data_IF_164534407839
#
_entry.id   IF_164534407839
#
_cell.length_a   1.000
_cell.length_b   1.000
_cell.length_c   1.000
_cell.angle_alpha   90.00
_cell.angle_beta   90.00
_cell.angle_gamma   90.00
#
_symmetry.space_group_name_H-M   'P 1'
#
loop_
_entity.id
_entity.type
_entity.pdbx_description
1 polymer ?
#
# COMPACT_ATOMS: atom_id res chain seq x y z
N UNK A 1 -22.33 33.89 5.77
CA UNK A 1 -23.75 33.24 5.16
C UNK A 1 -23.94 31.75 5.34
N UNK A 2 -23.78 31.34 6.85
CA UNK A 2 -24.36 29.88 7.04
C UNK A 2 -25.39 29.82 7.07
N UNK A 3 -25.46 28.42 5.77
CA UNK A 3 -26.71 28.27 4.96
C UNK A 3 -26.87 27.14 6.33
N UNK A 4 -27.84 26.83 6.96
CA UNK A 4 -28.41 25.78 7.95
C UNK A 4 -29.73 24.95 7.28
N UNK A 5 -28.74 24.16 6.48
CA UNK A 5 -30.22 22.99 5.94
C UNK A 5 -31.02 22.37 6.62
N UNK A 6 -32.07 22.83 7.06
CA UNK A 6 -33.62 22.01 7.74
C UNK A 6 -33.11 20.18 7.26
N UNK A 7 -32.79 19.48 8.18
CA UNK A 7 -32.72 17.97 7.76
C UNK A 7 -33.82 17.52 7.55
N UNK A 8 -34.08 17.83 5.65
CA UNK A 8 -34.83 17.00 4.70
C UNK A 8 -34.84 15.84 5.41
N UNK A 9 -35.71 14.76 5.96
CA UNK A 9 -36.22 13.31 5.79
C UNK A 9 -35.11 12.58 5.34
N UNK A 10 -33.83 12.13 6.55
CA UNK A 10 -32.72 10.91 6.07
C UNK A 10 -33.36 10.11 5.44
N UNK A 11 -34.02 9.11 5.54
CA UNK A 11 -34.96 8.58 4.46
C UNK A 11 -34.77 9.06 3.06
N UNK A 12 -35.03 9.89 2.75
CA UNK A 12 -35.66 10.91 1.69
C UNK A 12 -34.30 11.06 0.68
N UNK A 13 -33.50 11.50 1.73
CA UNK A 13 -32.22 12.10 1.36
C UNK A 13 -31.27 10.82 0.46
N UNK A 14 -31.63 9.80 1.46
CA UNK A 14 -30.37 8.20 1.21
C UNK A 14 -31.38 7.66 0.03
N UNK A 15 -32.60 7.73 -0.10
CA UNK A 15 -33.46 7.04 -1.10
C UNK A 15 -33.09 8.09 -2.73
N UNK A 16 -32.74 9.49 -2.50
CA UNK A 16 -32.28 9.93 -3.63
C UNK A 16 -31.19 10.45 -4.15
N UNK A 17 -30.11 10.36 -3.17
CA UNK A 17 -28.70 10.25 -2.69
C UNK A 17 -28.08 9.21 -3.18
N UNK A 18 -28.24 7.65 -2.52
CA UNK A 18 -27.55 6.50 -2.24
C UNK A 18 -26.19 6.36 -3.20
N UNK A 19 -26.57 6.73 -4.00
CA UNK A 19 -25.76 6.26 -5.44
C UNK A 19 -24.58 7.14 -5.63
N UNK A 20 -24.68 8.29 -5.72
CA UNK A 20 -23.88 9.30 -5.03
C UNK A 20 -23.18 9.10 -4.27
N UNK A 21 -23.49 9.31 -2.87
CA UNK A 21 -22.88 8.56 -1.90
C UNK A 21 -22.15 7.64 -1.71
N UNK A 22 -22.44 5.97 -2.64
CA UNK A 22 -21.78 4.84 -2.66
C UNK A 22 -20.96 5.66 -3.59
N UNK A 23 -21.04 6.53 -4.59
CA UNK A 23 -20.06 6.07 -5.76
C UNK A 23 -18.63 5.92 -5.40
N UNK A 24 -18.08 6.62 -4.55
CA UNK A 24 -16.25 6.25 -4.08
C UNK A 24 -16.22 4.90 -3.82
N UNK A 25 -17.38 3.89 -2.97
CA UNK A 25 -17.15 2.87 -2.68
C UNK A 25 -17.21 2.13 -3.91
N UNK A 26 -18.50 2.31 -4.81
CA UNK A 26 -18.29 1.47 -6.24
C UNK A 26 -17.37 1.17 -6.83
N UNK A 27 -16.51 2.63 -6.44
CA UNK A 27 -15.20 2.59 -7.71
C UNK A 27 -14.14 2.14 -6.61
N UNK A 28 -14.11 1.87 -5.72
CA UNK A 28 -12.74 1.41 -5.18
C UNK A 28 -12.87 -0.45 -4.86
N UNK A 29 -14.43 -0.85 -4.70
CA UNK A 29 -14.43 -2.49 -4.88
C UNK A 29 -14.30 -2.85 -5.97
N UNK A 30 -14.53 -1.91 -7.37
CA UNK A 30 -14.50 -2.34 -9.09
C UNK A 30 -13.10 -2.52 -8.85
N UNK A 31 -12.22 -1.53 -8.65
CA UNK A 31 -10.58 -1.79 -8.68
C UNK A 31 -9.79 -3.02 -8.35
N UNK A 32 -10.33 -3.41 -6.85
CA UNK A 32 -9.76 -4.71 -5.95
C UNK A 32 -10.48 -5.83 -6.79
N UNK A 33 -11.70 -5.83 -7.56
CA UNK A 33 -12.35 -7.20 -7.98
C UNK A 33 -12.30 -7.33 -9.35
N UNK A 34 -11.27 -7.15 -10.23
CA UNK A 34 -11.20 -6.71 -11.56
C UNK A 34 -12.37 -7.87 -12.51
N UNK A 35 -12.60 -8.46 -12.28
CA UNK A 35 -13.67 -9.46 -13.19
C UNK A 35 -15.26 -9.76 -12.55
N UNK A 36 -15.30 -8.81 -11.67
CA UNK A 36 -17.13 -8.99 -11.43
C UNK A 36 -17.31 -7.67 -10.82
N UNK A 37 -18.31 -6.59 -11.78
CA UNK A 37 -19.17 -5.68 -10.73
C UNK A 37 -19.34 -6.02 -9.65
N UNK A 38 -19.16 -4.76 -8.41
CA UNK A 38 -19.44 -4.67 -7.32
C UNK A 38 -21.06 -5.43 -6.55
N UNK A 39 -21.78 -6.56 -6.22
CA UNK A 39 -22.99 -5.81 -6.10
C UNK A 39 -23.74 -4.86 -5.11
N UNK A 40 -24.79 -4.37 -6.66
CA UNK A 40 -25.27 -2.86 -6.16
C UNK A 40 -25.66 -2.54 -4.17
N UNK A 41 -26.16 -4.41 -3.58
CA UNK A 41 -26.52 -4.39 -1.79
C UNK A 41 -25.47 -3.43 -1.33
N UNK A 42 -24.38 -4.89 -1.69
CA UNK A 42 -22.72 -4.77 -1.16
C UNK A 42 -22.29 -2.98 -0.74
N UNK A 43 -22.48 -2.62 -2.19
CA UNK A 43 -21.94 -1.18 -2.14
C UNK A 43 -22.64 -0.31 -0.88
N UNK A 44 -23.85 -0.59 -1.02
CA UNK A 44 -24.42 0.43 0.01
C UNK A 44 -24.82 0.57 1.36
N UNK A 45 -24.63 -1.16 1.66
CA UNK A 45 -24.39 -1.32 2.85
C UNK A 45 -23.16 -0.87 3.70
N UNK A 46 -22.24 -1.07 2.92
CA UNK A 46 -21.14 -0.91 2.83
C UNK A 46 -21.02 0.67 3.25
N UNK A 47 -22.10 1.79 2.66
CA UNK A 47 -21.90 3.00 2.36
C UNK A 47 -22.61 3.75 3.70
N UNK A 48 -23.76 2.77 4.41
CA UNK A 48 -24.03 3.20 5.24
C UNK A 48 -23.81 2.19 6.40
N UNK A 49 -22.50 1.41 6.47
CA UNK A 49 -21.52 1.26 7.73
C UNK A 49 -20.76 2.66 8.49
N UNK A 50 -20.23 3.19 6.96
CA UNK A 50 -19.46 4.16 7.31
C UNK A 50 -20.15 5.66 7.70
N UNK A 51 -21.72 5.76 7.17
CA UNK A 51 -22.36 6.60 8.03
C UNK A 51 -22.91 6.67 9.24
N UNK A 52 -22.68 5.12 9.19
CA UNK A 52 -23.56 4.85 10.85
C UNK A 52 -21.91 5.18 12.39
N UNK A 53 -21.09 5.08 11.33
CA UNK A 53 -20.01 4.84 12.31
C UNK A 53 -19.97 6.69 12.54
N UNK A 54 -20.06 7.68 11.48
CA UNK A 54 -19.57 8.57 11.55
C UNK A 54 -21.10 9.68 12.21
N UNK A 55 -22.13 8.82 12.30
CA UNK A 55 -23.31 9.51 12.97
C UNK A 55 -23.32 8.97 14.28
N UNK A 56 -22.65 8.03 14.90
CA UNK A 56 -22.66 7.03 16.27
C UNK A 56 -21.59 7.76 16.94
N UNK A 57 -20.30 8.25 16.29
CA UNK A 57 -19.34 9.25 16.77
C UNK A 57 -19.78 10.60 17.13
N UNK A 58 -20.87 11.67 15.92
CA UNK A 58 -21.38 12.62 16.35
C UNK A 58 -22.26 12.43 17.52
N UNK A 59 -23.34 11.52 17.28
CA UNK A 59 -24.53 12.14 17.93
C UNK A 59 -24.63 11.08 18.93
N UNK A 60 -23.95 9.99 19.21
CA UNK A 60 -24.03 8.49 20.09
C UNK A 60 -25.75 7.62 19.77
N UNK A 61 -26.23 7.80 18.43
CA UNK A 61 -27.20 7.11 18.27
C UNK A 61 -27.22 6.53 16.77
N UNK A 62 -27.59 5.40 16.44
CA UNK A 62 -27.74 4.64 15.18
C UNK A 62 -28.90 5.17 14.52
N UNK A 63 -28.52 4.54 13.07
CA UNK A 63 -28.80 5.22 11.85
C UNK A 63 -30.51 4.52 11.70
N UNK A 64 -31.10 3.77 12.78
CA UNK A 64 -32.22 3.23 13.03
C UNK A 64 -33.37 4.68 13.54
N UNK A 65 -32.36 4.68 14.54
CA UNK A 65 -32.88 6.48 15.21
C UNK A 65 -33.16 7.49 14.37
N UNK A 66 -33.05 7.45 13.15
CA UNK A 66 -32.71 8.37 12.09
C UNK A 66 -34.11 7.87 10.93
N UNK A 67 -34.72 6.84 10.87
CA UNK A 67 -35.08 6.23 10.52
C UNK A 67 -34.57 5.83 9.49
N UNK A 68 -33.46 5.28 8.98
CA UNK A 68 -32.35 5.03 7.83
C UNK A 68 -32.51 3.35 7.86
N UNK A 69 -32.29 2.40 6.95
CA UNK A 69 -31.77 1.16 7.25
C UNK A 69 -30.65 0.67 8.14
N UNK A 70 -30.85 -0.02 8.98
CA UNK A 70 -29.40 -0.77 9.15
C UNK A 70 -28.40 -1.64 8.55
N UNK A 71 -27.57 -1.14 8.69
CA UNK A 71 -26.62 -1.83 7.98
C UNK A 71 -26.08 -2.98 8.54
N UNK A 72 -26.03 -3.64 7.70
CA UNK A 72 -25.96 -5.86 8.28
C UNK A 72 -24.07 -5.90 8.29
N UNK A 73 -23.30 -5.49 9.50
CA UNK A 73 -21.72 -5.60 9.76
C UNK A 73 -22.27 -7.02 9.72
N UNK A 74 -22.27 -8.36 8.54
CA UNK A 74 -21.92 -9.76 8.58
C UNK A 74 -20.25 -9.83 9.67
N UNK A 75 -20.50 -10.32 10.60
CA UNK A 75 -19.44 -10.68 11.68
C UNK A 75 -18.22 -11.25 11.07
N UNK A 76 -17.56 -11.07 9.96
CA UNK A 76 -16.70 -11.16 8.91
C UNK A 76 -15.57 -10.06 8.16
N UNK A 77 -15.33 -9.24 8.65
CA UNK A 77 -14.08 -8.56 8.78
C UNK A 77 -13.91 -7.77 9.30
N UNK A 78 -12.66 -7.62 10.36
CA UNK A 78 -12.09 -6.88 11.62
C UNK A 78 -11.87 -5.88 11.10
N UNK A 79 -12.52 -4.86 12.45
CA UNK A 79 -11.74 -3.15 12.82
C UNK A 79 -12.41 -3.36 14.27
N UNK A 80 -12.10 -3.44 15.12
CA UNK A 80 -12.23 -2.79 16.51
C UNK A 80 -12.22 -3.92 17.67
N UNK A 81 -10.86 -4.05 17.94
CA UNK A 81 -10.60 -4.83 19.25
C UNK A 81 -9.99 -3.55 19.89
N UNK A 82 -10.27 -2.75 20.83
CA UNK A 82 -9.02 -2.00 21.84
C UNK A 82 -9.15 -2.55 22.59
N UNK A 83 -8.08 -3.70 22.65
CA UNK A 83 -7.27 -4.26 23.47
C UNK A 83 -5.95 -4.19 23.02
N UNK A 84 -4.91 -3.67 23.58
CA UNK A 84 -3.04 -3.29 23.40
C UNK A 84 -2.95 -2.84 22.24
N UNK A 85 -3.70 -1.97 21.53
CA UNK A 85 -3.04 -0.72 20.36
C UNK A 85 -1.96 -1.97 19.25
N UNK A 86 -2.53 -3.30 19.27
CA UNK A 86 -1.75 -3.99 18.26
C UNK A 86 -2.85 -4.50 17.32
N UNK A 87 -2.45 -3.77 15.88
CA UNK A 87 -3.10 -4.04 14.53
C UNK A 87 -2.96 -5.68 14.21
N UNK A 88 -4.13 -6.13 14.22
CA UNK A 88 -4.49 -7.82 13.89
C UNK A 88 -3.95 -7.47 12.59
N UNK A 89 -3.29 -8.39 11.64
CA UNK A 89 -3.10 -8.16 10.41
C UNK A 89 -3.80 -9.35 10.05
N UNK A 90 -4.59 -9.45 9.13
CA UNK A 90 -5.58 -10.47 8.57
C UNK A 90 -4.86 -11.70 8.06
N UNK A 91 -4.94 -13.14 8.41
CA UNK A 91 -3.98 -13.66 7.57
C UNK A 91 -4.08 -13.70 6.51
N UNK A 92 -5.28 -12.91 5.53
CA UNK A 92 -5.04 -12.83 3.82
C UNK A 92 -4.48 -11.77 3.36
N UNK A 93 -4.21 -10.71 4.31
CA UNK A 93 -3.61 -9.22 3.89
C UNK A 93 -1.88 -9.67 3.72
N UNK A 94 -1.31 -10.58 4.03
CA UNK A 94 0.34 -10.30 3.84
C UNK A 94 0.32 -11.84 4.13
N UNK A 95 1.59 -12.94 3.01
CA UNK A 95 1.78 -13.58 3.02
C UNK A 95 3.08 -13.88 4.35
N UNK A 96 3.60 -14.62 5.12
CA UNK A 96 5.09 -14.52 6.22
C UNK A 96 5.58 -15.38 5.40
N UNK A 97 6.95 -15.13 4.69
CA UNK A 97 7.90 -16.02 4.23
C UNK A 97 8.64 -16.11 5.46
N UNK A 98 9.62 -17.14 5.87
CA UNK A 98 10.47 -17.63 6.66
C UNK A 98 12.12 -17.25 6.54
N UNK A 99 12.18 -16.97 4.85
CA UNK A 99 13.73 -17.15 4.43
C UNK A 99 13.55 -16.24 3.44
N UNK A 100 14.95 -15.81 2.54
CA UNK A 100 14.96 -15.05 1.15
C UNK A 100 14.96 -15.65 0.04
N UNK A 101 15.14 -17.15 0.52
CA UNK A 101 15.17 -18.22 -0.91
C UNK A 101 13.35 -18.03 -1.59
N UNK A 102 12.46 -18.83 -0.26
CA UNK A 102 11.21 -18.40 -0.37
C UNK A 102 10.74 -17.13 -0.67
N UNK A 103 11.04 -16.21 -0.38
CA UNK A 103 10.84 -14.48 -0.88
C UNK A 103 11.09 -14.36 -2.18
N UNK A 104 12.35 -14.21 -2.36
CA UNK A 104 13.11 -13.99 -4.17
C UNK A 104 12.66 -15.17 -5.22
N UNK A 105 11.79 -16.38 -4.92
CA UNK A 105 11.63 -17.23 -5.91
C UNK A 105 10.10 -16.79 -5.71
N UNK A 106 9.16 -16.47 -4.85
CA UNK A 106 7.94 -16.05 -4.91
C UNK A 106 7.69 -14.61 -5.77
N UNK A 107 8.34 -13.69 -5.78
CA UNK A 107 8.67 -12.52 -6.59
C UNK A 107 9.38 -12.47 -7.93
N UNK A 108 10.55 -13.30 -7.62
CA UNK A 108 11.40 -13.37 -9.00
C UNK A 108 11.66 -15.08 -9.96
N UNK A 109 10.14 -16.05 -9.81
CA UNK A 109 10.63 -17.38 -10.28
C UNK A 109 11.30 -17.48 -11.21
N UNK A 110 12.15 -18.44 -10.92
CA UNK A 110 13.36 -18.77 -12.47
C UNK A 110 14.60 -17.89 -12.67
N UNK A 111 14.53 -17.02 -11.53
CA UNK A 111 15.53 -15.93 -11.87
C UNK A 111 17.03 -16.13 -12.39
N UNK A 112 17.64 -17.24 -12.55
CA UNK A 112 18.81 -17.89 -12.63
C UNK A 112 18.91 -17.89 -14.83
N UNK A 113 17.48 -17.98 -15.25
CA UNK A 113 17.39 -18.36 -16.70
C UNK A 113 16.71 -16.27 -16.68
N UNK A 114 16.84 -15.99 -16.34
CA UNK A 114 16.41 -14.68 -16.88
C UNK A 114 17.17 -14.12 -17.88
N UNK A 115 16.74 -13.46 -19.19
CA UNK A 115 17.56 -13.04 -20.17
C UNK A 115 17.35 -11.49 -20.19
N UNK A 116 18.18 -10.90 -21.44
CA UNK A 116 17.50 -9.59 -21.27
C UNK A 116 16.39 -9.11 -22.41
N UNK A 117 16.40 -9.85 -23.19
CA UNK A 117 14.21 -10.53 -23.03
C UNK A 117 13.16 -10.09 -22.20
N UNK A 118 13.70 -10.73 -21.05
CA UNK A 118 13.22 -10.19 -19.49
C UNK A 118 13.06 -8.84 -19.04
N UNK A 119 13.32 -7.84 -19.69
CA UNK A 119 13.40 -6.75 -18.90
C UNK A 119 12.01 -6.01 -18.42
N UNK A 120 11.14 -5.88 -19.07
CA UNK A 120 9.61 -5.92 -18.99
C UNK A 120 9.39 -6.89 -18.00
N UNK A 121 9.60 -8.40 -17.82
CA UNK A 121 9.59 -8.67 -16.43
C UNK A 121 9.86 -8.44 -15.37
N UNK A 122 11.17 -7.78 -15.20
CA UNK A 122 11.86 -7.56 -14.14
C UNK A 122 11.39 -6.16 -13.68
N UNK A 123 11.24 -5.47 -14.79
CA UNK A 123 10.69 -3.38 -14.55
C UNK A 123 8.91 -4.03 -13.52
N UNK A 124 8.70 -4.81 -13.40
CA UNK A 124 7.17 -4.86 -13.27
C UNK A 124 6.85 -5.37 -11.40
N UNK A 125 8.20 -5.30 -11.05
CA UNK A 125 8.65 -6.11 -9.71
C UNK A 125 9.54 -5.09 -8.94
N UNK A 126 9.41 -5.62 -7.68
CA UNK A 126 10.24 -4.52 -7.15
C UNK A 126 9.93 -5.72 -5.52
N UNK A 127 11.00 -5.99 -4.66
CA UNK A 127 11.00 -5.54 -3.00
C UNK A 127 11.25 -4.26 -2.38
N UNK A 128 10.36 -4.11 -1.72
CA UNK A 128 10.67 -3.00 -0.69
C UNK A 128 10.78 -3.42 1.24
N UNK A 129 12.38 -2.79 1.49
CA UNK A 129 12.98 -3.03 2.81
C UNK A 129 12.69 -1.89 3.65
N UNK A 130 12.43 -1.56 4.55
CA UNK A 130 12.48 -0.58 5.38
C UNK A 130 13.93 0.09 5.97
N UNK A 131 15.24 -0.50 5.55
CA UNK A 131 16.44 -0.62 5.80
C UNK A 131 17.51 -0.59 4.47
N UNK A 132 18.27 0.30 3.95
CA UNK A 132 19.45 0.29 3.47
C UNK A 132 20.32 -1.24 3.51
N UNK A 133 20.77 -1.59 4.87
CA UNK A 133 21.33 -2.44 4.68
C UNK A 133 20.21 -4.13 4.21
N UNK A 134 18.94 -4.06 4.82
CA UNK A 134 18.49 -5.07 4.21
C UNK A 134 18.50 -4.99 3.03
N UNK A 135 18.52 -3.86 1.81
CA UNK A 135 18.13 -3.72 0.53
C UNK A 135 19.41 -4.51 0.10
N UNK A 136 20.35 -3.94 0.59
CA UNK A 136 22.20 -4.44 0.06
C UNK A 136 21.89 -5.86 0.29
N UNK A 137 21.71 -6.26 1.11
CA UNK A 137 21.52 -8.31 1.37
C UNK A 137 21.08 -8.70 0.78
N UNK A 138 19.80 -8.26 0.17
CA UNK A 138 18.87 -8.74 -0.71
C UNK A 138 19.56 -8.85 -2.46
N UNK A 139 19.85 -7.27 -2.17
CA UNK A 139 20.58 -7.31 -3.75
C UNK A 139 21.68 -8.35 -4.29
N UNK A 140 22.55 -8.28 -3.25
CA UNK A 140 23.63 -9.59 -3.28
C UNK A 140 23.46 -10.71 -3.12
N UNK A 141 22.44 -10.99 -2.51
CA UNK A 141 22.10 -12.68 -3.05
C UNK A 141 21.26 -12.99 -4.30
N UNK A 142 20.63 -11.58 -4.54
CA UNK A 142 19.84 -11.79 -5.91
C UNK A 142 20.76 -11.96 -7.07
N UNK A 143 22.15 -11.09 -6.94
CA UNK A 143 22.96 -10.64 -8.01
C UNK A 143 23.98 -11.75 -8.01
N UNK A 144 23.71 -12.54 -6.80
CA UNK A 144 24.51 -13.81 -6.53
C UNK A 144 23.97 -15.23 -7.61
N UNK A 145 22.16 -15.50 -7.47
CA UNK A 145 21.58 -15.81 -8.10
C UNK A 145 21.83 -16.01 -10.08
N UNK A 146 22.30 -14.50 -10.35
CA UNK A 146 21.76 -14.34 -11.83
C UNK A 146 23.61 -15.09 -12.46
N UNK A 147 22.98 -15.89 -13.47
CA UNK A 147 24.16 -16.71 -14.06
C UNK A 147 24.85 -16.01 -14.96
N UNK A 148 24.50 -14.38 -15.18
CA UNK A 148 25.09 -13.45 -16.04
C UNK A 148 26.51 -13.27 -15.77
N UNK A 149 27.21 -12.60 -16.86
CA UNK A 149 28.40 -11.53 -16.62
C UNK A 149 27.94 -10.58 -15.69
N UNK A 150 28.56 -10.17 -14.26
CA UNK A 150 28.29 -9.25 -13.53
C UNK A 150 29.70 -8.20 -13.32
N UNK A 151 29.16 -6.93 -14.00
CA UNK A 151 29.80 -5.73 -14.00
C UNK A 151 29.85 -4.71 -13.05
N UNK A 152 30.89 -4.57 -12.61
CA UNK A 152 31.14 -3.69 -11.34
C UNK A 152 31.44 -1.96 -12.02
N UNK A 153 30.67 -1.46 -11.91
CA UNK A 153 30.41 0.29 -11.79
C UNK A 153 30.88 0.85 -10.94
N UNK A 154 32.18 1.55 -10.86
CA UNK A 154 32.48 2.59 -9.42
C UNK A 154 32.28 3.72 -9.42
N UNK A 155 31.16 4.37 -8.62
CA UNK A 155 31.14 5.59 -8.51
C UNK A 155 32.31 6.79 -8.53
N UNK A 156 31.73 7.51 -9.21
CA UNK A 156 32.80 9.10 -9.36
C UNK A 156 32.32 10.19 -8.40
N UNK A 157 33.16 9.87 -6.98
CA UNK A 157 32.93 10.75 -6.03
C UNK A 157 33.90 12.28 -6.44
N UNK A 158 33.40 13.41 -7.06
CA UNK A 158 34.11 14.25 -7.32
C UNK A 158 33.36 15.51 -6.43
N UNK A 159 33.94 16.36 -6.17
CA UNK A 159 33.36 17.77 -5.75
C UNK A 159 32.97 18.59 -7.00
N UNK A 160 31.96 19.23 -7.02
CA UNK A 160 32.16 20.20 -8.13
C UNK A 160 33.00 21.54 -8.01
N UNK A 161 32.82 21.98 -7.09
CA UNK A 161 33.36 22.91 -6.57
C UNK A 161 35.13 22.72 -6.30
N UNK A 162 35.80 23.77 -6.44
CA UNK A 162 37.15 23.56 -5.87
C UNK A 162 37.33 23.86 -4.57
N UNK A 163 36.90 24.65 -4.42
CA UNK A 163 36.83 25.34 -3.17
C UNK A 163 36.63 24.40 -2.00
N UNK A 164 35.37 23.77 -2.51
CA UNK A 164 34.82 22.77 -1.57
C UNK A 164 35.52 21.51 -1.40
N UNK A 165 36.68 21.21 -1.81
CA UNK A 165 37.76 19.81 -1.56
C UNK A 165 38.25 20.02 -0.52
N UNK A 166 38.26 21.07 -0.23
CA UNK A 166 39.50 21.30 1.07
C UNK A 166 38.08 20.66 2.24
N UNK A 167 37.29 20.78 2.17
CA UNK A 167 35.96 20.49 3.57
C UNK A 167 35.35 19.25 3.04
N UNK A 168 35.44 18.41 2.00
CA UNK A 168 34.67 17.41 1.97
C UNK A 168 36.09 16.52 1.45
N UNK A 169 36.87 15.94 2.00
CA UNK A 169 38.02 15.06 1.27
C UNK A 169 37.36 13.66 1.03
N UNK A 170 38.03 13.02 -0.35
CA UNK A 170 37.12 11.69 -0.88
C UNK A 170 36.69 10.51 -0.01
N UNK A 171 37.86 10.83 1.19
CA UNK A 171 37.72 9.75 2.35
C UNK A 171 36.37 9.45 3.14
N UNK A 172 36.62 10.84 3.17
CA UNK A 172 34.97 11.30 3.88
C UNK A 172 33.59 10.64 3.03
N UNK A 173 33.58 12.08 1.54
CA UNK A 173 32.57 11.10 -0.08
C UNK A 173 32.58 9.50 0.27
N UNK A 174 33.50 8.76 0.37
CA UNK A 174 33.35 7.52 0.29
C UNK A 174 32.57 6.48 1.91
N UNK A 175 32.68 7.90 2.53
CA UNK A 175 31.86 7.15 4.07
C UNK A 175 30.60 7.13 4.27
N UNK A 176 29.92 8.00 3.34
CA UNK A 176 28.66 8.51 3.14
C UNK A 176 27.52 7.37 2.46
N UNK A 177 27.01 7.19 3.35
CA UNK A 177 25.52 6.25 3.06
C UNK A 177 24.34 7.61 3.15
N UNK A 178 24.38 7.86 2.08
CA UNK A 178 23.18 8.79 2.27
C UNK A 178 21.49 8.15 2.30
N UNK A 179 20.63 8.60 2.89
CA UNK A 179 19.38 8.36 3.31
C UNK A 179 18.25 8.62 2.15
N UNK A 180 18.86 8.00 1.03
CA UNK A 180 17.84 8.33 -0.27
C UNK A 180 17.51 6.52 -0.16
N UNK A 181 16.27 6.68 -0.17
CA UNK A 181 15.25 4.94 -0.65
C UNK A 181 15.86 4.70 -1.52
N UNK A 182 17.14 3.31 -1.46
CA UNK A 182 17.66 2.11 -2.36
C UNK A 182 16.18 1.47 -2.91
N UNK A 183 15.10 2.40 -3.67
CA UNK A 183 14.45 1.11 -4.46
C UNK A 183 15.26 -0.25 -4.98
N UNK A 184 14.69 -1.12 -4.72
CA UNK A 184 15.20 -2.54 -4.84
C UNK A 184 14.91 -2.57 -6.58
N UNK A 185 16.25 -1.70 -7.47
CA UNK A 185 16.21 -1.69 -8.69
C UNK A 185 17.25 -2.90 -9.22
N UNK A 186 16.25 -3.69 -10.13
CA UNK A 186 16.98 -4.68 -10.34
C UNK A 186 17.35 -3.77 -12.11
N UNK A 187 18.07 -3.71 -12.52
CA UNK A 187 18.53 -3.91 -13.94
C UNK A 187 17.55 -2.34 -15.09
#
# INVERSE_FOLDING_TARGET
MIVFCQVGDPLKLWGKYRESLSEDIRRRMGRENRNSEPVVDIVYNQCLILLEDIVTSMSGKSLLHFGLPEPIREQSIIINNQQEGKIIIPNNLCDTVGDLITLTDRIYPNIEYATFNSLSWLKERAILTPTNESADKINDFMLEKLTTEQIKYESIDTVTDIEDTVHYPVEFLHTLNPQAYRLIFFI
#
